data_IF_832875565499
#
_entry.id   IF_832875565499
#
_cell.length_a   1.000
_cell.length_b   1.000
_cell.length_c   1.000
_cell.angle_alpha   90.00
_cell.angle_beta   90.00
_cell.angle_gamma   90.00
#
_symmetry.space_group_name_H-M   'P 1'
#
loop_
_entity.id
_entity.type
_entity.pdbx_description
1 polymer ?
#
# COMPACT_ATOMS: atom_id res chain seq x y z
N UNK A 1 -11.99 2.31 13.37
CA UNK A 1 -11.87 0.82 12.98
C UNK A 1 -13.45 0.23 12.92
N UNK A 2 -13.14 -0.71 11.94
CA UNK A 2 -14.32 -1.73 11.48
C UNK A 2 -13.40 -2.40 11.23
N UNK A 3 -13.40 -3.64 11.78
CA UNK A 3 -12.08 -4.91 10.82
C UNK A 3 -13.00 -5.82 10.14
N UNK A 4 -13.05 -5.97 8.50
CA UNK A 4 -13.45 -6.93 8.32
C UNK A 4 -12.12 -8.24 7.50
N UNK A 5 -12.40 -8.79 8.50
CA UNK A 5 -11.47 -10.90 8.57
C UNK A 5 -11.79 -11.33 7.00
N UNK A 6 -11.10 -11.54 6.01
CA UNK A 6 -10.74 -12.65 4.76
C UNK A 6 -9.46 -12.86 4.77
N UNK A 7 -8.71 -13.96 4.81
CA UNK A 7 -7.83 -14.82 5.32
C UNK A 7 -6.62 -14.80 5.26
N UNK A 8 -6.46 -13.72 4.76
CA UNK A 8 -4.78 -13.23 4.22
C UNK A 8 -4.48 -12.14 4.35
N UNK A 9 -5.39 -11.02 4.27
CA UNK A 9 -5.67 -9.31 4.53
C UNK A 9 -6.14 -8.94 5.20
N UNK A 10 -5.88 -7.80 6.48
CA UNK A 10 -6.79 -7.36 7.36
C UNK A 10 -7.14 -5.63 6.75
N UNK A 11 -7.85 -5.45 6.06
CA UNK A 11 -8.29 -3.85 5.67
C UNK A 11 -8.82 -3.17 6.69
N UNK A 12 -8.33 -1.63 7.05
CA UNK A 12 -8.91 -1.00 7.51
C UNK A 12 -9.12 0.73 6.60
N UNK A 13 -10.28 1.19 7.08
CA UNK A 13 -11.03 2.51 6.54
C UNK A 13 -10.25 3.39 7.06
N UNK A 14 -9.54 4.50 6.66
CA UNK A 14 -9.09 6.25 7.00
C UNK A 14 -10.52 6.21 8.25
N UNK A 15 -9.99 6.18 9.82
CA UNK A 15 -11.14 7.14 10.42
C UNK A 15 -11.14 8.64 10.35
N UNK A 16 -12.33 9.69 10.39
CA UNK A 16 -11.88 10.42 10.42
C UNK A 16 -11.31 11.52 11.56
N UNK A 17 -9.86 11.71 11.58
CA UNK A 17 -9.58 12.24 12.54
C UNK A 17 -9.40 13.62 12.60
N UNK A 18 -9.43 14.06 13.45
CA UNK A 18 -10.37 15.54 13.53
C UNK A 18 -8.77 16.43 14.15
N UNK A 19 -7.68 15.49 14.62
CA UNK A 19 -6.52 16.02 15.65
C UNK A 19 -5.17 15.24 15.55
N UNK A 20 -5.26 14.03 14.80
CA UNK A 20 -3.98 13.58 14.83
C UNK A 20 -2.66 13.67 13.63
N UNK A 21 -2.48 15.03 13.42
CA UNK A 21 -1.36 15.45 12.97
C UNK A 21 -0.16 15.67 13.85
N UNK A 22 1.23 15.02 13.32
CA UNK A 22 2.52 14.89 13.68
C UNK A 22 3.38 16.42 13.90
N UNK A 23 4.01 16.41 14.30
CA UNK A 23 5.10 17.62 13.75
C UNK A 23 6.09 17.23 13.17
N UNK A 24 5.87 18.45 11.97
CA UNK A 24 6.82 17.74 10.53
C UNK A 24 7.63 18.98 10.78
N UNK A 25 9.01 18.93 10.25
CA UNK A 25 10.02 19.09 10.28
C UNK A 25 10.80 19.25 8.47
N UNK A 26 10.25 20.44 7.71
CA UNK A 26 10.41 20.10 6.60
C UNK A 26 12.09 20.62 6.12
N UNK A 27 12.83 20.94 6.98
CA UNK A 27 14.38 20.84 6.57
C UNK A 27 14.73 19.13 7.19
N UNK A 28 15.11 18.66 6.11
CA UNK A 28 15.49 17.43 6.18
C UNK A 28 16.35 16.86 6.68
N UNK A 29 16.31 15.51 7.41
CA UNK A 29 16.99 15.89 9.03
C UNK A 29 18.50 14.87 8.16
N UNK A 30 19.31 15.67 8.04
CA UNK A 30 20.68 15.25 7.60
C UNK A 30 20.88 14.42 8.88
N UNK A 31 21.31 12.98 8.32
CA UNK A 31 21.85 11.94 9.08
C UNK A 31 23.26 12.04 9.90
N UNK A 32 23.91 13.61 9.89
CA UNK A 32 24.94 14.55 10.11
C UNK A 32 25.08 15.20 11.27
N UNK A 33 26.20 15.91 11.58
CA UNK A 33 26.26 16.83 12.33
C UNK A 33 24.91 18.17 12.62
N UNK A 34 24.15 18.08 13.70
CA UNK A 34 23.03 19.30 13.97
C UNK A 34 23.44 20.62 14.09
N UNK A 35 23.22 21.33 12.87
CA UNK A 35 23.50 23.20 12.76
C UNK A 35 22.57 23.43 14.06
N UNK A 36 23.11 24.79 14.60
CA UNK A 36 22.32 25.35 15.23
C UNK A 36 20.82 25.91 14.91
N UNK A 37 20.08 25.55 15.25
CA UNK A 37 18.62 26.69 15.85
C UNK A 37 18.04 27.57 14.73
N UNK A 38 17.87 27.23 13.57
CA UNK A 38 17.24 28.03 12.69
C UNK A 38 15.55 28.35 13.41
N UNK A 39 15.16 29.61 13.38
CA UNK A 39 13.53 29.41 13.34
C UNK A 39 12.64 28.48 12.75
N UNK A 40 12.54 27.19 13.31
CA UNK A 40 11.72 26.21 12.62
C UNK A 40 10.12 26.42 12.95
N UNK A 41 9.98 26.76 11.67
CA UNK A 41 8.28 27.22 11.49
C UNK A 41 7.80 25.54 11.83
N UNK A 42 6.93 25.32 13.13
CA UNK A 42 6.37 24.09 13.32
C UNK A 42 5.18 23.64 12.53
N UNK A 43 5.15 23.36 10.83
CA UNK A 43 3.88 22.67 10.21
C UNK A 43 3.76 21.39 10.86
N UNK A 44 2.44 21.42 11.28
CA UNK A 44 1.25 20.04 11.97
C UNK A 44 1.58 18.92 10.05
N UNK A 45 2.00 17.96 10.02
CA UNK A 45 1.98 17.25 9.03
C UNK A 45 0.83 16.34 9.50
N UNK A 46 -0.35 15.88 8.92
CA UNK A 46 -1.57 14.43 8.86
C UNK A 46 -1.33 13.84 7.79
N UNK A 47 -1.13 12.13 8.41
CA UNK A 47 -0.18 11.78 6.82
C UNK A 47 -1.70 11.09 6.24
N UNK A 48 -2.91 11.53 6.48
CA UNK A 48 -3.73 11.30 6.29
C UNK A 48 -3.83 12.19 4.85
N UNK A 49 -3.70 13.45 4.96
CA UNK A 49 -3.96 14.08 4.00
C UNK A 49 -2.27 14.02 3.29
N UNK A 50 -1.25 13.55 3.46
CA UNK A 50 -0.14 13.93 2.29
C UNK A 50 -0.43 12.20 1.43
N UNK A 51 -0.87 11.02 2.06
CA UNK A 51 -1.15 10.07 1.54
C UNK A 51 -2.17 9.94 0.73
N UNK A 52 -3.56 9.74 1.16
CA UNK A 52 -4.63 9.95 1.27
C UNK A 52 -5.44 11.28 0.35
N UNK A 53 -5.31 11.01 -0.92
CA UNK A 53 -6.29 11.72 -2.46
C UNK A 53 -7.66 11.79 -1.71
N UNK A 54 -8.22 10.77 -1.50
CA UNK A 54 -9.86 10.88 -1.35
C UNK A 54 -9.41 9.68 -0.57
N UNK A 55 -10.63 10.03 0.60
CA UNK A 55 -10.89 9.18 2.05
C UNK A 55 -12.01 7.95 1.90
N UNK A 56 -12.68 8.52 0.64
CA UNK A 56 -13.98 7.37 0.68
C UNK A 56 -13.64 6.18 -0.22
N UNK A 57 -12.03 6.31 -1.29
CA UNK A 57 -11.58 5.54 -1.97
C UNK A 57 -10.39 4.94 -1.30
N UNK A 58 -10.14 5.06 -0.40
CA UNK A 58 -9.04 4.99 -0.04
C UNK A 58 -8.67 4.13 1.11
N UNK A 59 -8.41 2.98 1.47
CA UNK A 59 -8.39 2.01 2.24
C UNK A 59 -6.84 1.53 2.73
N UNK A 60 -6.61 1.31 3.85
CA UNK A 60 -5.35 0.56 4.67
C UNK A 60 -5.38 -1.14 4.11
N UNK A 61 -4.47 -1.80 4.35
CA UNK A 61 -4.00 -3.01 4.50
C UNK A 61 -3.01 -3.31 5.07
N UNK A 62 -2.47 -4.31 6.29
CA UNK A 62 -1.36 -5.27 6.39
C UNK A 62 -0.97 -6.50 5.34
N UNK A 63 0.09 -6.15 5.31
CA UNK A 63 1.27 -7.06 4.21
C UNK A 63 1.08 -8.59 5.07
N UNK A 64 0.79 -9.44 4.56
CA UNK A 64 0.77 -11.05 5.06
C UNK A 64 1.65 -11.93 4.65
N UNK A 65 2.99 -12.59 4.91
CA UNK A 65 3.62 -13.33 3.99
C UNK A 65 4.97 -12.05 2.89
N UNK A 66 5.25 -12.86 2.10
CA UNK A 66 7.20 -12.37 1.76
C UNK A 66 6.93 -12.31 0.36
N UNK A 67 5.73 -12.79 -0.76
CA UNK A 67 6.12 -13.20 -1.76
C UNK A 67 6.32 -11.74 -2.27
N UNK A 68 6.34 -10.37 -2.05
CA UNK A 68 6.82 -8.95 -2.81
C UNK A 68 8.01 -8.26 -1.94
N UNK A 69 8.52 -9.12 -1.16
CA UNK A 69 9.94 -8.53 -0.47
C UNK A 69 10.64 -7.38 -1.35
N UNK A 70 10.88 -7.85 -2.65
CA UNK A 70 11.76 -7.51 -3.57
C UNK A 70 11.38 -6.21 -4.23
N UNK A 71 10.02 -5.67 -3.82
CA UNK A 71 9.29 -4.56 -3.86
C UNK A 71 9.42 -3.80 -2.74
N UNK A 72 9.82 -4.08 -1.51
CA UNK A 72 10.02 -3.56 -0.60
C UNK A 72 8.52 -3.91 0.28
N UNK A 73 7.75 -4.71 0.08
CA UNK A 73 6.81 -5.40 1.03
C UNK A 73 7.07 -6.19 1.79
N UNK A 74 7.76 -5.87 2.94
CA UNK A 74 7.66 -7.08 4.48
C UNK A 74 6.57 -6.95 4.97
N UNK A 75 6.55 -8.33 5.58
CA UNK A 75 5.69 -8.85 6.36
C UNK A 75 4.90 -7.58 7.33
N UNK A 76 3.76 -7.48 7.80
CA UNK A 76 3.28 -6.05 8.68
C UNK A 76 3.19 -5.03 8.00
N UNK A 77 4.05 -4.49 7.08
CA UNK A 77 4.09 -3.66 6.25
C UNK A 77 2.40 -3.10 5.84
N UNK A 78 2.16 -1.69 6.44
CA UNK A 78 0.97 -1.09 6.12
C UNK A 78 0.76 -0.81 4.79
N UNK A 79 0.14 -0.90 3.94
CA UNK A 79 -0.12 -0.51 2.47
C UNK A 79 -1.57 0.53 2.88
N UNK A 80 -1.01 1.53 1.90
CA UNK A 80 -2.28 2.37 1.63
C UNK A 80 -2.80 1.91 0.09
N UNK A 81 -4.40 1.85 0.00
CA UNK A 81 -4.56 1.21 -1.47
C UNK A 81 -5.60 2.14 -2.12
N UNK A 82 -5.80 2.79 -3.10
CA UNK A 82 -6.79 3.42 -3.49
C UNK A 82 -7.69 2.81 -4.72
N UNK A 83 -8.58 3.02 -4.97
CA UNK A 83 -9.75 1.63 -5.66
C UNK A 83 -10.18 2.81 -6.47
N UNK A 84 -10.03 4.18 -6.75
CA UNK A 84 -10.58 4.76 -7.98
C UNK A 84 -9.21 5.01 -9.03
N UNK A 85 -8.50 4.22 -8.52
CA UNK A 85 -7.21 4.22 -9.60
C UNK A 85 -7.42 3.04 -10.09
N UNK A 86 -7.23 3.36 -11.62
CA UNK A 86 -7.27 1.95 -12.53
C UNK A 86 -6.04 1.31 -12.67
N UNK A 87 -6.43 0.29 -12.97
CA UNK A 87 -4.92 -0.96 -12.99
C UNK A 87 -4.66 -0.75 -14.33
N UNK A 88 -3.11 -1.23 -13.60
CA UNK A 88 -1.81 -0.75 -15.57
C UNK A 88 -0.73 -1.65 -15.23
N UNK A 89 -0.15 -1.55 -15.85
CA UNK A 89 0.82 -2.62 -16.40
C UNK A 89 2.18 -2.12 -15.16
N UNK A 90 2.66 -2.87 -14.58
CA UNK A 90 4.03 -3.12 -13.16
C UNK A 90 3.26 -2.04 -11.90
N UNK A 91 1.61 -1.79 -12.19
CA UNK A 91 1.33 -1.51 -11.21
C UNK A 91 1.66 -2.35 -9.73
N UNK A 92 1.56 -1.95 -8.05
CA UNK A 92 1.12 -3.26 -7.02
C UNK A 92 -0.43 -2.95 -6.90
N UNK A 93 -0.69 -4.55 -7.09
CA UNK A 93 -2.46 -4.28 -6.39
C UNK A 93 -2.99 -5.07 -5.77
N UNK A 94 -3.66 -4.83 -5.11
CA UNK A 94 -4.27 -6.01 -4.12
C UNK A 94 -5.37 -6.67 -5.00
N UNK A 95 -5.00 -7.86 -4.93
CA UNK A 95 -6.47 -8.70 -6.17
C UNK A 95 -7.19 -9.72 -4.66
N UNK A 96 -8.22 -9.85 -5.29
CA UNK A 96 -9.23 -10.97 -4.72
C UNK A 96 -8.93 -12.38 -5.81
N UNK A 97 -8.27 -13.46 -5.65
CA UNK A 97 -8.10 -14.47 -6.26
C UNK A 97 -8.66 -15.62 -6.00
N UNK A 98 -10.18 -16.33 -6.28
CA UNK A 98 -10.85 -17.48 -5.92
C UNK A 98 -10.56 -17.82 -4.10
N UNK A 99 -11.15 -16.72 -3.82
CA UNK A 99 -11.54 -16.65 -2.41
C UNK A 99 -10.06 -15.89 -1.15
N UNK A 100 -9.43 -15.62 -1.91
CA UNK A 100 -8.12 -15.14 -1.28
C UNK A 100 -8.09 -13.80 -1.75
N UNK A 101 -7.42 -12.85 -1.02
CA UNK A 101 -6.96 -11.72 -0.68
C UNK A 101 -5.24 -12.35 -1.25
N UNK A 102 -4.88 -11.06 -2.60
CA UNK A 102 -3.03 -11.50 -2.69
C UNK A 102 -2.76 -9.86 -3.19
N UNK A 103 -1.51 -9.85 -2.69
CA UNK A 103 -0.31 -8.43 -3.37
C UNK A 103 0.33 -8.88 -3.91
N UNK A 104 0.20 -8.15 -5.51
CA UNK A 104 0.93 -8.78 -6.68
C UNK A 104 1.45 -7.86 -7.64
N UNK A 105 2.30 -8.02 -8.16
CA UNK A 105 2.70 -6.58 -9.02
C UNK A 105 1.89 -6.93 -10.78
N UNK A 106 1.05 -6.16 -11.25
CA UNK A 106 0.23 -6.34 -12.49
C UNK A 106 1.61 -6.44 -13.44
N UNK A 107 1.04 -7.64 -14.03
CA UNK A 107 1.60 -7.36 -15.54
C UNK A 107 0.62 -7.88 -16.43
N UNK A 108 0.81 -6.91 -17.49
CA UNK A 108 -0.50 -6.80 -18.33
C UNK A 108 -0.06 -6.41 -19.80
N UNK A 109 -0.43 -7.39 -20.62
CA UNK A 109 0.34 -7.15 -21.97
C UNK A 109 -0.62 -8.16 -22.74
N UNK A 110 -1.86 -7.09 -23.78
CA UNK A 110 -2.70 -6.94 -24.91
C UNK A 110 -3.95 -7.63 -24.14
N UNK A 111 -3.93 -9.22 -24.50
CA UNK A 111 -4.88 -10.01 -23.36
C UNK A 111 -4.65 -10.33 -22.72
N UNK A 112 -3.82 -10.65 -21.51
CA UNK A 112 -3.24 -11.05 -20.75
C UNK A 112 -2.62 -10.20 -19.90
N UNK A 113 -3.97 -10.80 -18.53
CA UNK A 113 -3.00 -10.22 -16.74
C UNK A 113 -2.17 -11.33 -15.96
N UNK A 114 -0.92 -11.26 -15.94
CA UNK A 114 -0.34 -12.37 -14.63
C UNK A 114 -0.15 -10.96 -13.41
N UNK A 115 0.34 -11.99 -12.40
CA UNK A 115 -0.03 -11.81 -11.13
C UNK A 115 1.63 -12.10 -10.34
N UNK A 116 2.74 -11.04 -11.27
CA UNK A 116 3.58 -11.54 -10.70
C UNK A 116 4.16 -11.11 -9.26
N UNK A 117 4.65 -11.92 -8.21
CA UNK A 117 5.86 -11.53 -7.43
C UNK A 117 6.89 -11.12 -7.07
N UNK A 118 7.42 -10.15 -6.60
CA UNK A 118 8.61 -9.73 -6.67
C UNK A 118 9.20 -10.74 -5.00
N UNK A 119 9.38 -12.13 -5.27
CA UNK A 119 9.94 -12.94 -4.68
C UNK A 119 10.14 -14.29 -5.48
N UNK A 120 11.72 -14.56 -5.71
CA UNK A 120 11.58 -16.04 -6.94
C UNK A 120 11.35 -16.86 -6.10
N UNK A 121 10.67 -16.97 -4.65
CA UNK A 121 10.23 -18.25 -4.13
C UNK A 121 8.66 -18.62 -4.35
N UNK A 122 8.38 -17.50 -5.49
CA UNK A 122 6.77 -17.69 -5.21
C UNK A 122 6.87 -17.66 -6.59
N UNK A 123 5.45 -18.23 -7.28
CA UNK A 123 5.23 -18.62 -8.54
C UNK A 123 4.61 -17.44 -9.65
N UNK A 124 4.69 -17.22 -10.65
CA UNK A 124 4.07 -16.14 -11.09
C UNK A 124 2.89 -16.94 -11.26
N UNK A 125 1.30 -16.09 -11.32
CA UNK A 125 0.04 -16.23 -11.49
C UNK A 125 -0.06 -15.98 -12.97
N UNK A 126 -1.04 -16.64 -13.78
CA UNK A 126 -1.75 -15.98 -15.24
C UNK A 126 -3.21 -16.12 -14.26
N UNK A 127 -3.93 -15.14 -14.97
CA UNK A 127 -5.25 -14.88 -14.72
C UNK A 127 -5.89 -15.46 -16.32
N UNK A 128 -6.38 -16.61 -15.62
CA UNK A 128 -7.72 -17.40 -16.73
C UNK A 128 -8.95 -16.91 -16.50
N UNK A 129 -9.59 -17.63 -17.47
CA UNK A 129 -11.36 -16.71 -17.41
C UNK A 129 -12.13 -18.18 -16.40
N UNK A 130 -11.10 -18.89 -15.99
CA UNK A 130 -11.82 -19.74 -14.63
C UNK A 130 -11.71 -19.64 -13.29
N UNK A 131 -10.51 -18.35 -13.30
CA UNK A 131 -10.57 -17.91 -11.75
C UNK A 131 -11.13 -16.90 -11.84
N UNK A 132 -11.75 -16.60 -10.48
CA UNK A 132 -12.56 -15.54 -9.61
C UNK A 132 -11.62 -14.66 -9.38
N UNK A 133 -11.81 -13.62 -10.51
CA UNK A 133 -10.06 -12.55 -9.79
C UNK A 133 -11.06 -11.34 -10.09
N UNK A 134 -10.43 -10.56 -9.36
CA UNK A 134 -10.89 -9.24 -9.28
C UNK A 134 -9.62 -7.94 -8.68
N UNK A 135 -9.54 -7.45 -9.32
CA UNK A 135 -8.53 -5.85 -8.84
C UNK A 135 -9.10 -5.51 -7.80
N UNK A 136 -9.01 -5.47 -6.43
CA UNK A 136 -9.52 -4.63 -5.47
C UNK A 136 -9.46 -3.10 -5.74
N UNK A 137 -7.97 -2.90 -5.68
CA UNK A 137 -7.54 -1.50 -5.27
C UNK A 137 -5.89 -1.90 -6.00
N UNK A 138 -5.32 -0.26 -6.24
CA UNK A 138 -4.19 -0.34 -6.57
C UNK A 138 -3.09 0.16 -4.91
N UNK A 139 -2.29 -0.26 -4.87
CA UNK A 139 -1.15 0.42 -3.82
C UNK A 139 -0.52 1.37 -3.78
N UNK A 140 -0.65 3.37 -3.14
CA UNK A 140 -0.45 3.83 -3.43
C UNK A 140 0.77 3.87 -2.59
N UNK A 141 0.86 3.37 -1.63
CA UNK A 141 2.23 3.68 -0.69
C UNK A 141 2.39 2.98 0.00
N UNK A 142 3.31 2.55 0.86
CA UNK A 142 3.95 1.22 1.88
C UNK A 142 4.59 2.39 2.95
N UNK A 143 3.80 1.93 4.29
CA UNK A 143 4.14 2.55 5.86
C UNK A 143 5.07 1.31 6.43
N UNK A 144 6.35 1.36 6.28
CA UNK A 144 7.22 1.04 6.99
C UNK A 144 7.61 1.13 8.23
N UNK A 145 7.66 0.62 9.32
CA UNK A 145 7.95 0.64 10.68
C UNK A 145 9.52 -0.51 11.27
N UNK A 146 10.23 0.45 11.55
CA UNK A 146 11.75 0.42 11.57
C UNK A 146 11.98 0.25 12.84
#
# INVERSE_FOLDING_TARGET
MIAHKSGSLTFFTPDAVDDAAGQFFDTGISAGFPAPAEDFNQQRLSLDEELVKNKETTFYAKVSGQSMIGAGLDDNDLLVIDRSLEPANNKIAVCFLDGEFTVKRLRVSQDEVWLQPENPNYPIIKITEDNNFLIWGIVTNVIKKV
#
